data_IF_742359141391
#
_entry.id   IF_742359141391
#
_cell.length_a   1.000
_cell.length_b   1.000
_cell.length_c   1.000
_cell.angle_alpha   90.00
_cell.angle_beta   90.00
_cell.angle_gamma   90.00
#
_symmetry.space_group_name_H-M   'P 1'
#
loop_
_entity.id
_entity.type
_entity.pdbx_description
1 polymer ?
#
# COMPACT_ATOMS: atom_id res chain seq x y z
N UNK A 1 12.84 0.07 9.87
CA UNK A 1 13.92 -0.64 9.17
C UNK A 1 14.22 -1.66 9.60
N UNK A 2 14.06 -2.87 8.91
CA UNK A 2 14.16 -4.59 9.55
C UNK A 2 16.02 -5.02 9.84
N UNK A 3 16.53 -4.53 10.37
CA UNK A 3 17.90 -4.65 11.19
C UNK A 3 19.12 -5.82 11.01
N UNK A 4 17.15 -6.77 11.42
CA UNK A 4 17.41 -8.17 12.00
C UNK A 4 16.12 -9.27 12.00
N UNK A 5 15.86 -10.05 11.43
CA UNK A 5 14.76 -11.19 11.74
C UNK A 5 13.89 -10.93 13.10
N UNK A 6 14.53 -11.07 13.77
CA UNK A 6 13.96 -11.12 15.38
C UNK A 6 13.36 -9.56 15.29
N UNK A 7 13.76 -8.51 15.22
CA UNK A 7 12.89 -6.87 14.52
C UNK A 7 11.56 -7.57 14.10
N UNK A 8 11.48 -8.09 12.79
CA UNK A 8 10.64 -8.58 11.80
C UNK A 8 9.56 -9.27 12.87
N UNK A 9 10.03 -10.34 13.02
CA UNK A 9 9.64 -11.18 14.20
C UNK A 9 8.51 -10.64 15.63
N UNK A 10 9.01 -9.62 15.63
CA UNK A 10 8.56 -8.42 17.12
C UNK A 10 6.88 -7.80 16.71
N UNK A 11 7.96 -7.05 14.96
CA UNK A 11 6.67 -6.56 14.63
C UNK A 11 5.29 -7.28 14.07
N UNK A 12 5.71 -8.56 13.74
CA UNK A 12 4.63 -8.98 13.19
C UNK A 12 3.65 -9.75 14.56
N UNK A 13 4.33 -10.16 15.63
CA UNK A 13 3.95 -10.68 16.71
C UNK A 13 3.00 -9.18 17.52
N UNK A 14 3.65 -8.07 17.65
CA UNK A 14 2.93 -7.42 17.76
C UNK A 14 1.69 -6.10 17.21
N UNK A 15 1.57 -6.49 15.82
CA UNK A 15 0.43 -6.53 15.00
C UNK A 15 -0.95 -7.77 14.95
N UNK A 16 -0.44 -9.20 15.63
CA UNK A 16 -1.33 -10.30 15.22
C UNK A 16 -1.95 -9.61 17.24
N UNK A 17 -1.40 -9.66 18.23
CA UNK A 17 -1.72 -9.60 19.58
C UNK A 17 -2.98 -8.40 19.41
N UNK A 18 -2.39 -7.50 18.51
CA UNK A 18 -3.48 -6.17 18.49
C UNK A 18 -4.96 -6.91 18.03
N UNK A 19 -4.90 -7.32 16.49
CA UNK A 19 -5.98 -8.34 16.17
C UNK A 19 -6.58 -9.02 17.06
N UNK A 20 -5.93 -9.70 17.99
CA UNK A 20 -6.37 -10.98 19.15
C UNK A 20 -6.77 -10.19 19.96
N UNK A 21 -6.72 -8.75 20.70
CA UNK A 21 -7.24 -8.18 21.14
C UNK A 21 -8.81 -8.14 21.15
N UNK A 22 -8.92 -7.82 19.78
CA UNK A 22 -10.21 -7.48 19.07
C UNK A 22 -11.14 -8.94 18.77
N UNK A 23 -10.40 -9.67 18.81
CA UNK A 23 -10.96 -10.86 18.43
C UNK A 23 -11.50 -12.28 18.55
N UNK A 24 -10.24 -11.89 19.55
CA UNK A 24 -9.92 -13.09 20.42
C UNK A 24 -8.94 -14.13 20.20
N UNK A 25 -8.23 -15.06 20.97
CA UNK A 25 -6.86 -15.34 20.19
C UNK A 25 -7.34 -17.35 20.67
N UNK A 26 -6.64 -17.89 20.28
CA UNK A 26 -6.66 -19.58 20.92
C UNK A 26 -5.21 -20.08 20.94
N UNK A 27 -5.13 -20.98 22.26
CA UNK A 27 -3.68 -20.99 22.84
C UNK A 27 -3.38 -21.91 21.67
N UNK A 28 -3.68 -22.94 20.67
CA UNK A 28 -3.17 -23.75 19.73
C UNK A 28 -2.61 -22.88 18.42
N UNK A 29 -3.04 -22.01 18.69
CA UNK A 29 -2.37 -21.10 17.80
C UNK A 29 -0.72 -20.71 17.46
N UNK A 30 0.04 -21.44 17.69
CA UNK A 30 1.60 -21.02 18.00
C UNK A 30 2.62 -20.60 17.06
N UNK A 31 1.65 -20.17 15.23
CA UNK A 31 2.72 -20.20 14.85
C UNK A 31 1.75 -18.93 14.07
N UNK A 32 2.88 -17.86 13.02
CA UNK A 32 2.10 -16.81 12.83
C UNK A 32 1.31 -16.81 11.76
N UNK A 33 1.46 -18.00 11.30
CA UNK A 33 0.31 -18.47 10.00
C UNK A 33 -1.16 -18.87 10.73
N UNK A 34 -0.75 -19.66 11.92
CA UNK A 34 -2.46 -20.40 12.27
C UNK A 34 -3.18 -19.03 13.02
N UNK A 35 -2.44 -18.09 13.86
CA UNK A 35 -2.80 -17.21 14.22
C UNK A 35 -3.33 -16.44 13.62
N UNK A 36 -2.52 -15.68 12.11
CA UNK A 36 -3.59 -14.98 11.40
C UNK A 36 -4.57 -15.58 10.78
N UNK A 37 -4.70 -17.50 10.96
CA UNK A 37 -5.47 -17.50 10.56
C UNK A 37 -7.29 -17.62 11.11
N UNK A 38 -6.86 -17.97 12.20
CA UNK A 38 -7.53 -17.90 13.20
C UNK A 38 -8.58 -16.42 13.69
N UNK A 39 -7.64 -15.30 13.18
CA UNK A 39 -8.17 -14.12 13.36
C UNK A 39 -9.06 -13.54 12.14
N UNK A 40 -8.25 -13.67 11.06
CA UNK A 40 -9.41 -13.92 9.99
C UNK A 40 -10.53 -14.62 10.28
N UNK A 41 -11.00 -15.72 10.54
CA UNK A 41 -11.91 -16.79 10.70
C UNK A 41 -12.86 -16.17 12.20
N UNK A 42 -12.04 -15.75 12.80
CA UNK A 42 -13.20 -15.25 14.49
C UNK A 42 -13.81 -13.57 14.10
N UNK A 43 -12.61 -12.67 13.05
CA UNK A 43 -13.29 -11.69 12.94
C UNK A 43 -14.83 -11.78 11.62
N UNK A 44 -14.87 -13.20 10.85
CA UNK A 44 -15.83 -12.78 9.99
C UNK A 44 -17.11 -13.76 11.05
N UNK A 45 -17.00 -14.99 11.67
CA UNK A 45 -17.78 -15.11 12.58
C UNK A 45 -18.13 -14.31 13.49
N UNK A 46 -17.75 -13.15 14.28
CA UNK A 46 -18.17 -12.03 15.20
C UNK A 46 -19.31 -11.01 14.27
N UNK A 47 -18.58 -10.36 12.76
CA UNK A 47 -19.55 -10.01 11.90
C UNK A 47 -20.13 -9.85 11.08
N UNK A 48 -20.48 -11.19 10.62
CA UNK A 48 -21.19 -12.11 9.70
C UNK A 48 -20.38 -11.11 8.51
N UNK A 49 -19.33 -10.65 7.91
CA UNK A 49 -18.92 -9.99 6.68
C UNK A 49 -17.11 -10.63 6.67
N UNK A 50 -17.24 -11.05 5.38
CA UNK A 50 -15.82 -11.43 4.62
C UNK A 50 -14.98 -10.07 5.45
N UNK A 51 -13.97 -11.04 5.72
CA UNK A 51 -12.83 -9.56 6.02
C UNK A 51 -11.97 -8.92 4.79
N UNK A 52 -11.48 -7.60 4.58
CA UNK A 52 -10.75 -7.21 4.00
C UNK A 52 -9.28 -7.08 4.69
N UNK A 53 -8.52 -7.72 3.74
CA UNK A 53 -7.15 -7.29 4.49
C UNK A 53 -5.98 -6.48 3.05
N UNK A 54 -5.99 -5.27 4.04
CA UNK A 54 -4.70 -4.24 3.18
C UNK A 54 -3.73 -4.70 3.49
N UNK A 55 -2.35 -4.76 2.80
CA UNK A 55 -1.05 -5.23 3.53
C UNK A 55 -0.27 -3.83 2.57
N UNK A 56 0.55 -2.65 3.20
CA UNK A 56 1.30 -1.56 2.54
C UNK A 56 2.29 -1.85 2.80
N UNK A 57 3.32 -1.63 1.46
CA UNK A 57 4.69 -1.88 1.68
C UNK A 57 4.94 -3.42 2.25
N UNK A 58 4.69 -4.76 1.28
CA UNK A 58 4.78 -5.75 1.99
C UNK A 58 6.10 -6.31 1.77
N UNK A 59 6.99 -5.62 0.83
CA UNK A 59 8.16 -6.05 0.39
C UNK A 59 9.13 -4.80 1.36
N UNK A 60 9.10 -4.35 1.99
CA UNK A 60 10.11 -3.33 3.00
C UNK A 60 11.03 -4.01 3.60
N UNK A 61 10.35 -5.82 4.43
CA UNK A 61 11.29 -5.95 5.80
C UNK A 61 12.42 -6.96 4.17
N UNK A 62 12.53 -7.17 3.34
CA UNK A 62 13.21 -7.59 2.30
C UNK A 62 14.20 -5.94 1.32
N UNK A 63 13.73 -5.37 1.46
CA UNK A 63 14.45 -3.82 1.19
C UNK A 63 15.21 -3.50 2.03
N UNK A 64 15.58 -3.11 2.95
CA UNK A 64 15.83 -3.10 4.42
C UNK A 64 17.16 -3.87 4.84
N UNK A 65 16.60 -5.63 4.05
CA UNK A 65 17.52 -6.57 4.13
C UNK A 65 19.15 -6.62 3.20
N UNK A 66 18.98 -5.48 2.27
CA UNK A 66 20.00 -5.59 1.08
C UNK A 66 21.09 -5.64 1.53
N UNK A 67 21.84 -6.65 0.46
CA UNK A 67 23.34 -7.03 0.71
C UNK A 67 23.96 -8.21 1.31
N UNK A 68 22.38 -8.61 2.25
CA UNK A 68 22.87 -9.95 3.68
C UNK A 68 22.13 -11.05 2.99
N UNK A 69 22.11 -11.94 2.05
CA UNK A 69 21.20 -13.49 1.92
C UNK A 69 21.10 -14.29 2.39
N UNK A 70 22.22 -14.12 3.48
CA UNK A 70 21.66 -14.91 4.76
C UNK A 70 20.36 -14.34 5.28
N UNK A 71 20.40 -13.12 5.88
CA UNK A 71 19.18 -12.36 6.71
C UNK A 71 18.07 -12.23 5.31
N UNK A 72 18.12 -12.43 4.08
CA UNK A 72 17.05 -12.49 3.39
C UNK A 72 16.07 -13.87 2.84
N UNK A 73 17.41 -14.80 3.60
CA UNK A 73 16.77 -15.84 2.91
C UNK A 73 15.59 -16.09 4.65
N UNK A 74 16.26 -15.78 5.66
CA UNK A 74 15.29 -15.42 6.77
C UNK A 74 14.13 -14.76 6.70
N UNK A 75 14.29 -13.35 6.33
CA UNK A 75 12.83 -12.83 6.29
C UNK A 75 11.92 -13.47 5.42
N UNK A 76 12.04 -13.83 4.59
CA UNK A 76 11.67 -14.30 3.07
C UNK A 76 11.10 -15.83 3.60
N UNK A 77 11.43 -16.30 4.79
CA UNK A 77 10.88 -17.97 5.47
C UNK A 77 9.86 -16.59 6.02
N UNK A 78 10.12 -16.11 6.95
CA UNK A 78 9.19 -15.74 8.55
C UNK A 78 8.04 -14.87 7.54
N UNK A 79 8.08 -13.73 6.00
CA UNK A 79 7.11 -13.65 5.22
C UNK A 79 6.46 -15.04 4.67
N UNK A 80 7.06 -15.78 4.67
CA UNK A 80 6.01 -16.87 3.65
C UNK A 80 5.66 -17.34 5.01
N UNK A 81 5.57 -18.02 6.06
CA UNK A 81 4.60 -18.48 6.85
C UNK A 81 3.56 -17.49 7.23
N UNK A 82 3.67 -15.99 7.53
CA UNK A 82 2.75 -15.18 8.07
C UNK A 82 1.75 -15.55 6.69
N UNK A 83 2.36 -15.23 5.23
CA UNK A 83 1.10 -14.88 4.44
C UNK A 83 0.43 -16.06 3.52
N UNK A 84 1.11 -17.35 4.52
CA UNK A 84 0.84 -18.58 3.54
C UNK A 84 -0.81 -18.95 3.87
N UNK A 85 -1.19 -18.63 4.91
CA UNK A 85 -2.98 -19.01 5.61
C UNK A 85 -3.82 -18.20 4.48
N UNK A 86 -3.65 -17.22 3.50
CA UNK A 86 -4.40 -16.20 2.63
C UNK A 86 -4.06 -17.14 1.34
N UNK A 87 -3.97 -17.83 1.18
CA UNK A 87 -4.57 -18.64 -0.37
C UNK A 87 -5.61 -19.80 -0.08
N UNK A 88 -5.79 -19.93 1.38
CA UNK A 88 -6.63 -21.25 0.92
C UNK A 88 -8.09 -20.13 2.36
N UNK A 89 -8.22 -18.82 2.70
CA UNK A 89 -9.09 -18.06 3.16
C UNK A 89 -9.90 -17.79 2.51
N UNK A 90 -10.46 -17.91 0.92
CA UNK A 90 -11.51 -17.56 0.35
C UNK A 90 -12.89 -17.46 1.16
N UNK A 91 -13.03 -18.52 1.50
CA UNK A 91 -14.89 -18.59 2.30
C UNK A 91 -14.35 -17.09 3.32
N UNK A 92 -13.49 -16.88 4.04
CA UNK A 92 -13.40 -15.64 4.97
C UNK A 92 -12.93 -14.33 4.65
N UNK A 93 -12.42 -14.48 3.07
CA UNK A 93 -11.92 -12.99 2.62
C UNK A 93 -12.35 -12.54 1.47
N UNK A 94 -12.91 -11.28 1.80
CA UNK A 94 -13.84 -10.19 0.02
C UNK A 94 -12.91 -9.91 -0.38
N UNK A 95 -11.85 -9.76 0.03
CA UNK A 95 -10.52 -8.72 -0.82
C UNK A 95 -9.69 -8.68 -0.03
N UNK A 96 -8.43 -8.94 -0.71
CA UNK A 96 -6.53 -8.74 -0.56
C UNK A 96 -6.20 -8.29 -1.27
N UNK A 97 -5.56 -7.12 -0.55
CA UNK A 97 -4.88 -6.24 -1.74
C UNK A 97 -3.21 -5.98 -0.81
N UNK A 98 -2.29 -5.72 -1.42
CA UNK A 98 -0.89 -5.76 -1.22
C UNK A 98 -0.29 -4.59 -2.34
N UNK A 99 0.32 -3.18 -1.79
CA UNK A 99 1.28 -2.93 -2.20
C UNK A 99 2.80 -2.45 -1.80
N UNK A 100 3.45 -2.16 -2.76
CA UNK A 100 4.99 -2.15 -2.86
C UNK A 100 6.04 -2.11 -3.81
N UNK A 101 7.15 -1.83 -3.96
CA UNK A 101 7.98 -0.72 -5.28
C UNK A 101 8.63 -2.43 -5.53
N UNK A 102 8.24 -3.68 -5.01
CA UNK A 102 9.64 -4.32 -5.95
C UNK A 102 8.24 -5.15 -6.65
N UNK A 103 9.14 -5.57 -7.67
CA UNK A 103 8.02 -6.37 -8.58
C UNK A 103 7.62 -7.53 -7.63
N UNK A 104 6.50 -8.15 -7.97
CA UNK A 104 5.91 -9.32 -7.47
C UNK A 104 6.20 -10.46 -7.49
N UNK A 105 6.79 -10.73 -8.86
CA UNK A 105 7.05 -12.06 -9.36
C UNK A 105 8.59 -12.34 -8.87
N UNK A 106 9.62 -11.15 -8.46
CA UNK A 106 10.74 -11.59 -7.88
C UNK A 106 11.03 -11.78 -6.80
N UNK A 107 9.85 -11.55 -5.91
CA UNK A 107 10.11 -11.93 -4.34
C UNK A 107 9.40 -13.65 -4.44
N UNK A 108 9.90 -14.51 -4.15
CA UNK A 108 9.68 -15.79 -4.30
C UNK A 108 9.06 -16.07 -2.59
N UNK A 109 8.27 -15.10 -1.98
CA UNK A 109 7.60 -15.01 -1.28
C UNK A 109 6.38 -15.51 -1.34
N UNK A 110 5.73 -14.94 -2.73
CA UNK A 110 4.21 -14.83 -3.21
C UNK A 110 3.90 -16.34 -3.81
N UNK A 111 5.29 -17.15 -4.59
CA UNK A 111 5.06 -18.11 -5.46
C UNK A 111 3.52 -19.17 -5.01
N UNK A 112 3.44 -19.08 -4.08
CA UNK A 112 2.56 -20.03 -3.74
C UNK A 112 1.19 -18.92 -3.23
N UNK A 113 1.28 -18.52 -3.95
CA UNK A 113 -0.07 -17.31 -3.74
C UNK A 113 -0.53 -17.31 -5.09
N UNK A 114 -1.06 -17.94 -5.79
CA UNK A 114 -1.73 -18.25 -7.33
C UNK A 114 -2.95 -17.31 -7.72
N UNK A 115 -3.70 -16.68 -6.03
CA UNK A 115 -5.11 -16.16 -6.32
C UNK A 115 -4.86 -14.62 -6.24
N UNK A 116 -3.50 -14.19 -6.80
CA UNK A 116 -3.24 -12.70 -6.46
C UNK A 116 -2.87 -12.43 -8.29
N UNK A 117 -3.53 -11.43 -7.92
CA UNK A 117 -3.39 -10.52 -9.70
C UNK A 117 -2.70 -9.62 -9.91
N UNK A 118 -1.55 -9.65 -10.48
CA UNK A 118 -0.87 -8.26 -10.23
C UNK A 118 -1.29 -7.03 -11.46
N UNK A 119 -1.97 -5.77 -10.54
CA UNK A 119 -2.64 -4.61 -11.47
C UNK A 119 -1.81 -3.79 -11.76
N UNK A 120 -0.08 -3.70 -11.65
CA UNK A 120 1.17 -2.91 -11.19
C UNK A 120 0.74 -1.83 -12.51
N UNK A 121 0.48 -2.26 -13.81
CA UNK A 121 0.77 -2.27 -15.15
C UNK A 121 -0.44 -2.58 -15.96
N UNK A 122 -1.47 -2.28 -15.68
CA UNK A 122 -2.97 -2.40 -16.31
C UNK A 122 -3.40 -1.05 -16.15
N UNK A 123 -3.49 -1.11 -17.34
CA UNK A 123 -4.18 0.50 -18.47
C UNK A 123 -5.36 0.38 -17.06
N UNK A 124 -6.85 -0.34 -16.70
CA UNK A 124 -7.66 -0.25 -15.89
C UNK A 124 -7.26 0.28 -14.82
N UNK A 125 -5.97 0.44 -13.75
CA UNK A 125 -5.62 0.27 -12.37
C UNK A 125 -4.27 1.90 -12.92
N UNK A 126 -4.00 2.16 -13.93
CA UNK A 126 -3.19 3.56 -13.76
C UNK A 126 -3.03 4.53 -12.66
N UNK A 127 -4.48 4.46 -13.00
CA UNK A 127 -4.32 5.72 -11.80
C UNK A 127 -4.80 5.88 -10.29
N UNK A 128 -4.74 4.46 -9.65
CA UNK A 128 -5.37 3.73 -8.55
C UNK A 128 -4.23 4.85 -7.48
N UNK A 129 -3.50 5.21 -8.00
CA UNK A 129 -2.16 5.41 -7.06
C UNK A 129 -2.03 7.08 -7.49
N UNK A 130 -2.95 7.82 -7.87
CA UNK A 130 -2.43 8.92 -8.17
C UNK A 130 -3.77 9.61 -8.27
N UNK A 131 -3.52 10.84 -8.76
CA UNK A 131 -4.73 11.96 -8.77
C UNK A 131 -5.00 12.28 -10.51
N UNK A 132 -6.06 12.38 -11.06
CA UNK A 132 -6.56 12.22 -12.58
C UNK A 132 -6.56 13.81 -12.93
N UNK A 133 -6.69 14.24 -14.10
CA UNK A 133 -6.68 15.47 -13.87
C UNK A 133 -8.38 16.07 -13.76
N UNK A 134 -9.17 15.31 -14.43
CA UNK A 134 -10.83 15.13 -14.03
C UNK A 134 -10.86 15.28 -12.87
N UNK A 135 -10.29 14.17 -11.63
CA UNK A 135 -10.37 14.34 -10.17
C UNK A 135 -10.00 15.72 -9.63
N UNK A 136 -9.04 15.94 -9.65
CA UNK A 136 -8.04 17.14 -9.41
C UNK A 136 -9.25 18.34 -9.74
N UNK A 137 -9.94 18.56 -11.36
CA UNK A 137 -10.82 19.61 -11.25
C UNK A 137 -12.20 19.47 -10.59
N UNK A 138 -12.54 18.11 -10.43
CA UNK A 138 -13.50 18.19 -9.61
C UNK A 138 -13.88 17.73 -8.38
N UNK A 139 -12.49 17.53 -7.94
CA UNK A 139 -12.58 16.94 -6.32
C UNK A 139 -12.08 18.03 -5.35
N UNK A 140 -10.80 18.38 -6.40
CA UNK A 140 -10.02 19.71 -5.26
C UNK A 140 -10.13 20.83 -6.03
N UNK A 141 -11.01 21.58 -6.57
CA UNK A 141 -11.32 22.52 -7.07
C UNK A 141 -11.20 23.62 -5.75
N UNK A 142 -11.92 23.58 -4.77
CA UNK A 142 -11.36 24.26 -3.95
C UNK A 142 -10.10 24.82 -3.68
N UNK A 143 -9.65 23.80 -3.73
CA UNK A 143 -7.29 24.03 -3.15
C UNK A 143 -6.98 24.37 -4.16
N UNK A 144 -7.34 24.55 -5.66
CA UNK A 144 -6.97 24.98 -6.45
C UNK A 144 -7.20 26.70 -6.57
N UNK A 145 -8.63 27.02 -6.31
CA UNK A 145 -8.85 28.28 -6.05
C UNK A 145 -8.26 28.88 -5.09
N UNK A 146 -8.21 28.45 -3.95
CA UNK A 146 -7.25 28.89 -2.42
C UNK A 146 -5.88 29.06 -2.74
N UNK A 147 -5.06 27.86 -3.75
CA UNK A 147 -4.02 28.02 -4.32
C UNK A 147 -3.87 29.41 -5.26
N UNK A 148 -4.17 29.62 -5.99
CA UNK A 148 -4.21 30.37 -6.76
C UNK A 148 -4.52 32.09 -6.40
N UNK A 149 -5.20 31.73 -5.47
CA UNK A 149 -6.02 33.61 -4.80
C UNK A 149 -4.01 33.98 -4.07
N UNK A 150 -3.94 32.87 -3.58
CA UNK A 150 -1.99 32.72 -2.33
C UNK A 150 -0.98 33.56 -3.44
N UNK A 151 -1.10 32.93 -4.91
CA UNK A 151 -0.19 33.37 -5.42
C UNK A 151 -0.67 34.23 -6.66
N UNK A 152 -1.90 34.89 -6.43
CA UNK A 152 -2.02 35.98 -7.16
C UNK A 152 -2.55 35.71 -8.52
N UNK A 153 -3.15 34.25 -8.96
CA UNK A 153 -3.13 33.94 -10.22
C UNK A 153 -4.73 33.81 -10.19
N UNK A 154 -4.89 33.50 -11.91
CA UNK A 154 -6.21 33.02 -12.03
C UNK A 154 -6.06 31.65 -11.70
N UNK A 155 -7.46 30.82 -11.94
CA UNK A 155 -8.34 29.03 -11.83
C UNK A 155 -7.32 28.33 -12.94
N UNK A 156 -7.30 29.01 -14.19
CA UNK A 156 -6.76 28.29 -15.15
C UNK A 156 -5.25 28.11 -15.10
N UNK A 157 -4.62 29.64 -14.91
CA UNK A 157 -3.26 29.35 -14.24
C UNK A 157 -2.71 28.69 -13.52
N UNK A 158 -3.26 28.24 -12.32
CA UNK A 158 -3.33 27.54 -11.50
C UNK A 158 -3.30 25.78 -12.09
N UNK A 159 -3.81 25.82 -13.11
CA UNK A 159 -4.56 24.13 -12.99
C UNK A 159 -3.17 23.99 -14.44
N UNK A 160 -2.55 25.30 -14.85
CA UNK A 160 -1.16 25.30 -15.54
C UNK A 160 0.10 24.76 -15.10
N UNK A 161 0.14 25.51 -14.10
CA UNK A 161 1.14 25.76 -12.78
C UNK A 161 1.09 24.24 -12.07
N UNK A 162 0.24 23.72 -11.41
CA UNK A 162 0.08 22.25 -10.86
C UNK A 162 0.76 20.94 -12.31
N UNK A 163 -0.01 21.25 -13.31
CA UNK A 163 0.06 20.29 -14.44
C UNK A 163 1.43 20.48 -14.47
N UNK A 164 2.46 21.52 -14.82
CA UNK A 164 3.98 21.83 -15.16
C UNK A 164 4.77 21.21 -14.13
N UNK A 165 4.05 21.19 -12.92
CA UNK A 165 4.95 20.68 -11.66
C UNK A 165 4.91 19.39 -11.15
N UNK A 166 3.98 18.98 -11.22
CA UNK A 166 3.01 17.80 -10.39
C UNK A 166 2.56 16.45 -11.25
N UNK A 167 2.30 16.70 -12.53
CA UNK A 167 1.61 15.83 -13.47
C UNK A 167 3.03 15.06 -14.08
N UNK A 168 2.49 14.11 -15.00
CA UNK A 168 3.65 13.55 -15.52
C UNK A 168 3.68 12.05 -15.03
N UNK A 169 3.81 11.56 -14.10
CA UNK A 169 3.24 9.92 -13.38
C UNK A 169 2.64 9.22 -14.51
N UNK A 170 3.06 8.19 -15.11
CA UNK A 170 2.61 7.16 -15.73
C UNK A 170 3.00 6.12 -16.08
N UNK A 171 2.28 5.12 -15.60
CA UNK A 171 2.13 3.41 -15.61
C UNK A 171 1.95 2.76 -16.26
N UNK A 172 1.48 3.01 -17.46
CA UNK A 172 1.01 2.13 -18.51
C UNK A 172 0.96 3.00 -19.93
N UNK A 173 1.48 2.06 -21.17
CA UNK A 173 1.60 2.55 -22.34
C UNK A 173 0.23 3.15 -22.95
N UNK A 174 -0.68 3.35 -22.68
CA UNK A 174 -2.04 3.56 -22.66
C UNK A 174 -2.81 4.46 -21.80
N UNK A 175 -2.27 4.77 -20.49
CA UNK A 175 -2.95 5.51 -19.67
C UNK A 175 -2.68 6.94 -19.44
N UNK A 176 -3.84 7.72 -19.19
CA UNK A 176 -3.70 8.75 -18.97
C UNK A 176 -1.99 9.35 -17.89
N UNK A 177 -1.93 10.92 -17.75
CA UNK A 177 -1.00 11.13 -16.53
C UNK A 177 -1.45 11.02 -15.72
N UNK A 178 -0.94 11.26 -14.48
CA UNK A 178 -1.43 11.69 -13.23
C UNK A 178 -0.62 12.72 -11.98
N UNK A 179 -1.49 13.11 -11.69
CA UNK A 179 -0.57 13.86 -10.45
C UNK A 179 -0.26 13.01 -9.05
N UNK A 180 0.98 13.76 -8.66
CA UNK A 180 1.29 12.61 -7.60
C UNK A 180 1.08 13.30 -6.11
N UNK A 181 0.13 12.27 -5.84
CA UNK A 181 -0.50 12.78 -4.51
C UNK A 181 0.48 13.33 -3.31
N UNK A 182 1.32 13.12 -2.73
CA UNK A 182 2.34 13.80 -1.82
C UNK A 182 2.34 15.33 -2.28
N UNK A 183 2.94 15.14 -3.56
CA UNK A 183 3.46 16.60 -3.45
C UNK A 183 2.38 17.50 -3.70
N UNK A 184 1.47 16.79 -4.79
CA UNK A 184 -0.03 18.25 -5.06
C UNK A 184 -0.78 18.37 -3.38
N UNK A 185 -0.66 17.09 -2.77
CA UNK A 185 -1.34 18.13 -1.24
C UNK A 185 -0.52 18.58 -0.18
N UNK A 186 1.02 18.78 -0.47
CA UNK A 186 1.58 19.57 0.28
C UNK A 186 1.53 21.00 -0.45
N UNK A 187 1.87 20.79 -1.39
CA UNK A 187 1.60 22.42 -2.63
C UNK A 187 0.49 23.14 -2.05
N UNK A 188 -1.00 22.08 -2.45
CA UNK A 188 -2.27 22.66 -1.41
C UNK A 188 -1.82 23.41 0.20
N UNK A 189 -1.56 22.47 0.86
CA UNK A 189 -1.34 22.77 2.08
C UNK A 189 -0.38 24.13 2.52
N UNK A 190 0.64 24.23 1.99
CA UNK A 190 1.65 25.43 1.74
C UNK A 190 1.58 26.46 1.13
N UNK A 191 0.52 26.32 0.36
CA UNK A 191 -0.06 27.43 -0.83
C UNK A 191 0.90 27.71 -1.69
N UNK A 192 1.52 26.91 -1.90
CA UNK A 192 3.44 27.28 -2.93
C UNK A 192 3.54 26.24 -4.35
N UNK A 193 3.95 26.79 -4.95
CA UNK A 193 4.79 25.38 -5.95
C UNK A 193 6.30 25.38 -5.64
N UNK A 194 6.44 24.09 -5.15
CA UNK A 194 7.98 23.44 -4.73
C UNK A 194 7.97 22.19 -4.98
N UNK A 195 9.15 21.85 -5.17
CA UNK A 195 9.53 20.10 -5.12
C UNK A 195 9.44 19.52 -4.08
N UNK A 196 8.43 18.79 -3.62
CA UNK A 196 8.48 18.65 -2.46
C UNK A 196 8.73 16.93 -2.85
N UNK A 197 9.16 16.02 -3.70
CA UNK A 197 9.96 15.15 -3.20
C UNK A 197 11.11 14.79 -3.16
N UNK A 198 12.22 15.89 -2.59
CA UNK A 198 13.17 15.82 -2.58
C UNK A 198 13.56 16.71 -1.26
N UNK A 199 12.70 16.59 -0.69
CA UNK A 199 12.77 17.06 1.40
C UNK A 199 13.27 15.93 2.06
#
# INVERSE_FOLDING_TARGET
KYMNAGMLRSAINNRLVEWERIYGCDTSEDTFSLRLKGIIKRAYEQSGRQVVLLVDEYDSPMLDSNNNEELQAEIRGIMRDFFSPLKAQGEYLRFLFLTGISKFSQMSIFSELNNLQNISMQDAYSAICGITENELRTQLEEDIRRMAEANGETYDEACIHLKQQYDGYHFSENSEDIYNPFSLFNAFAQKKYANFWFS
#
